data_IF_241904742988
#
_entry.id   IF_241904742988
#
_cell.length_a   1.000
_cell.length_b   1.000
_cell.length_c   1.000
_cell.angle_alpha   90.00
_cell.angle_beta   90.00
_cell.angle_gamma   90.00
#
_symmetry.space_group_name_H-M   'P 1'
#
loop_
_entity.id
_entity.type
_entity.pdbx_description
1 polymer ?
#
# COMPACT_ATOMS: atom_id res chain seq x y z
N UNK A 1 19.28 11.73 5.11
CA UNK A 1 19.22 12.94 3.83
C UNK A 1 18.19 12.90 3.34
N UNK A 2 16.71 12.39 2.87
CA UNK A 2 15.69 12.76 2.37
C UNK A 2 15.17 13.54 4.04
N UNK A 3 14.64 13.59 4.96
CA UNK A 3 14.38 14.38 5.72
C UNK A 3 14.73 16.26 6.11
N UNK A 4 16.07 15.62 6.28
CA UNK A 4 17.10 16.80 6.00
C UNK A 4 17.28 17.62 5.09
N UNK A 5 17.04 17.14 3.95
CA UNK A 5 17.06 17.99 2.48
C UNK A 5 15.80 17.79 1.47
N UNK A 6 14.70 17.76 2.46
CA UNK A 6 13.56 18.30 2.47
C UNK A 6 12.93 17.36 0.54
N UNK A 7 13.80 16.65 0.43
CA UNK A 7 13.45 15.28 -0.90
C UNK A 7 11.89 14.91 -1.01
N UNK A 8 11.55 15.18 -2.66
CA UNK A 8 10.40 15.07 -2.92
C UNK A 8 10.33 13.56 -4.05
N UNK A 9 9.92 13.23 -3.56
CA UNK A 9 9.51 10.84 -4.52
C UNK A 9 8.93 10.31 -3.84
N UNK A 10 9.16 9.30 -4.77
CA UNK A 10 8.46 7.85 -3.95
C UNK A 10 9.82 7.25 -2.99
N UNK A 11 9.59 7.08 -1.74
CA UNK A 11 10.15 5.42 -0.56
C UNK A 11 10.00 4.51 -0.72
N UNK A 12 10.66 3.37 -0.78
CA UNK A 12 10.33 2.07 -1.17
C UNK A 12 11.28 1.24 -0.49
N UNK A 13 10.96 0.68 0.56
CA UNK A 13 12.22 -0.01 0.91
C UNK A 13 12.31 -1.83 0.51
N UNK A 14 13.62 -1.81 0.02
CA UNK A 14 13.58 -2.64 -0.85
C UNK A 14 14.59 -3.76 -0.04
N UNK A 15 14.35 -4.79 0.29
CA UNK A 15 15.63 -6.11 0.71
C UNK A 15 15.90 -6.92 -0.39
N UNK A 16 17.46 -6.81 -0.55
CA UNK A 16 17.83 -7.54 -1.29
C UNK A 16 17.97 -8.93 -1.90
N UNK A 17 17.49 -9.48 -0.97
CA UNK A 17 16.80 -10.64 -1.16
C UNK A 17 15.32 -11.26 -2.02
N UNK A 18 14.96 -10.06 -2.39
CA UNK A 18 13.19 -10.31 -2.59
C UNK A 18 13.40 -10.06 -4.43
N UNK A 19 12.46 -10.58 -5.10
CA UNK A 19 12.07 -10.56 -6.41
C UNK A 19 11.47 -9.42 -6.93
N UNK A 20 11.64 -9.08 -7.81
CA UNK A 20 10.95 -7.54 -7.84
C UNK A 20 10.37 -7.54 -9.16
N UNK A 21 9.41 -7.50 -10.03
CA UNK A 21 8.44 -7.52 -11.09
C UNK A 21 8.88 -5.98 -11.87
N UNK A 22 9.60 -5.90 -13.27
CA UNK A 22 9.54 -3.99 -13.53
C UNK A 22 8.34 -3.43 -13.45
N UNK A 23 7.00 -4.48 -13.47
CA UNK A 23 5.88 -3.39 -13.70
C UNK A 23 5.61 -2.40 -11.96
N UNK A 24 6.01 -3.08 -11.49
CA UNK A 24 6.16 -2.25 -9.81
C UNK A 24 6.56 -0.92 -9.59
N UNK A 25 7.24 -1.02 -11.02
CA UNK A 25 8.26 1.25 -10.97
C UNK A 25 6.77 1.79 -11.17
N UNK A 26 5.85 1.56 -12.18
CA UNK A 26 4.63 2.22 -12.95
C UNK A 26 3.56 2.39 -11.70
N UNK A 27 3.49 1.01 -10.63
CA UNK A 27 2.76 1.26 -9.16
C UNK A 27 3.02 1.98 -8.61
N UNK A 28 4.37 1.88 -8.37
CA UNK A 28 4.79 3.15 -7.27
C UNK A 28 4.43 4.45 -8.05
N UNK A 29 4.78 5.05 -9.44
CA UNK A 29 4.80 6.18 -9.54
C UNK A 29 3.15 6.97 -9.34
N UNK A 30 2.09 5.64 -9.38
CA UNK A 30 0.66 6.35 -9.59
C UNK A 30 0.96 6.92 -7.57
N UNK A 31 1.34 6.48 -6.89
CA UNK A 31 1.42 6.93 -5.32
C UNK A 31 0.92 8.63 -5.55
N UNK A 32 0.34 8.83 -4.45
CA UNK A 32 -0.41 10.33 -4.53
C UNK A 32 0.59 11.05 -3.35
N UNK A 33 0.92 12.26 -3.42
CA UNK A 33 1.27 12.97 -2.41
C UNK A 33 0.58 12.88 -0.90
N UNK A 34 1.32 13.08 -0.18
CA UNK A 34 1.24 12.71 1.66
C UNK A 34 0.59 11.19 1.35
N UNK A 35 0.79 10.20 0.92
CA UNK A 35 0.08 9.08 0.66
C UNK A 35 0.95 7.97 1.99
N UNK A 36 0.42 6.99 1.92
CA UNK A 36 1.08 5.73 1.99
C UNK A 36 0.61 4.37 0.94
N UNK A 37 0.90 3.84 -0.19
CA UNK A 37 0.65 3.33 -0.88
C UNK A 37 0.74 1.62 -0.20
N UNK A 38 0.23 0.74 -0.85
CA UNK A 38 -0.13 -0.85 -0.15
C UNK A 38 -0.61 -1.76 -1.61
N UNK A 39 -0.05 -2.99 -1.58
CA UNK A 39 -0.22 -3.58 -2.78
C UNK A 39 0.20 -5.33 -2.21
N UNK A 40 0.01 -6.27 -2.69
CA UNK A 40 0.61 -7.54 -2.16
C UNK A 40 1.92 -7.87 -2.47
N UNK A 41 1.88 -8.74 -1.50
CA UNK A 41 3.55 -9.16 -1.20
C UNK A 41 3.01 -10.65 -1.39
N UNK A 42 3.97 -12.03 -2.28
CA UNK A 42 4.13 -12.93 -1.79
C UNK A 42 5.53 -13.31 -1.08
N UNK A 43 4.80 -14.32 0.12
CA UNK A 43 5.85 -14.66 1.22
C UNK A 43 6.01 -16.19 0.46
N UNK A 44 7.37 -16.50 0.54
CA UNK A 44 8.34 -17.75 0.20
C UNK A 44 7.61 -19.04 -0.03
N UNK A 45 6.50 -19.19 -1.34
CA UNK A 45 5.99 -20.23 -1.54
C UNK A 45 6.84 -21.53 -1.15
N UNK A 46 6.49 -22.83 -0.36
CA UNK A 46 7.06 -24.46 -0.89
C UNK A 46 5.65 -24.65 -1.67
N UNK A 47 6.01 -25.62 -3.06
CA UNK A 47 7.48 -25.58 -3.38
C UNK A 47 7.86 -24.05 -3.86
N UNK A 48 9.28 -23.73 -4.30
CA UNK A 48 10.31 -22.76 -5.01
C UNK A 48 9.77 -22.47 -6.44
N UNK A 49 9.46 -21.10 -6.81
CA UNK A 49 9.21 -21.11 -7.95
C UNK A 49 10.34 -21.80 -9.09
N UNK A 50 9.63 -22.23 -10.24
CA UNK A 50 10.43 -22.80 -11.48
C UNK A 50 11.25 -21.77 -11.68
N UNK A 51 12.69 -22.37 -12.41
CA UNK A 51 13.69 -21.41 -12.77
C UNK A 51 13.03 -20.67 -13.97
N UNK A 52 11.71 -20.97 -14.51
CA UNK A 52 11.47 -19.87 -15.46
C UNK A 52 10.33 -18.90 -14.45
N UNK A 53 10.22 -18.63 -13.24
CA UNK A 53 9.48 -17.75 -12.89
C UNK A 53 8.22 -17.93 -12.29
N UNK A 54 7.98 -18.60 -13.24
CA UNK A 54 6.14 -19.47 -12.90
C UNK A 54 5.97 -20.25 -11.89
N UNK A 55 4.81 -20.17 -11.11
CA UNK A 55 4.48 -20.64 -10.46
C UNK A 55 3.52 -21.75 -10.50
N UNK A 56 3.36 -22.86 -9.40
CA UNK A 56 2.19 -24.06 -9.53
C UNK A 56 1.06 -23.07 -9.40
N UNK A 57 -0.18 -23.23 -10.52
CA UNK A 57 -1.71 -22.65 -9.75
C UNK A 57 -2.01 -23.00 -8.72
N UNK A 58 -2.57 -21.91 -7.96
CA UNK A 58 -3.16 -22.36 -6.64
C UNK A 58 -4.44 -23.21 -7.32
N UNK A 59 -4.39 -24.48 -6.87
CA UNK A 59 -5.71 -25.16 -7.02
C UNK A 59 -6.57 -25.33 -6.26
N UNK A 60 -7.94 -24.58 -6.67
CA UNK A 60 -9.13 -25.29 -5.81
C UNK A 60 -9.16 -26.52 -5.33
N UNK A 61 -9.09 -26.33 -3.46
CA UNK A 61 -9.02 -27.93 -2.73
C UNK A 61 -8.39 -28.28 -2.48
N UNK A 62 -7.26 -27.76 -2.51
CA UNK A 62 -5.79 -28.06 -1.78
C UNK A 62 -5.99 -27.08 -0.85
N UNK A 63 -6.50 -27.26 0.39
CA UNK A 63 -6.71 -26.59 2.05
C UNK A 63 -6.02 -25.30 1.59
N UNK A 64 -7.33 -24.50 1.12
CA UNK A 64 -7.22 -23.06 0.44
C UNK A 64 -7.05 -22.29 1.29
N UNK A 65 -6.81 -22.50 2.75
CA UNK A 65 -6.32 -21.11 3.91
C UNK A 65 -4.79 -21.06 3.90
N UNK A 66 -3.95 -22.07 3.33
CA UNK A 66 -2.77 -21.85 3.57
C UNK A 66 -2.24 -21.22 2.67
N UNK A 67 -2.45 -21.25 1.35
CA UNK A 67 -1.70 -20.75 0.25
C UNK A 67 -2.08 -19.30 -0.44
N UNK A 68 -3.37 -19.13 -0.54
CA UNK A 68 -3.45 -17.34 -0.32
C UNK A 68 -2.77 -16.95 0.71
N UNK A 69 -3.01 -17.25 2.29
CA UNK A 69 -2.10 -16.66 3.00
C UNK A 69 -0.37 -16.43 2.79
N UNK A 70 -0.20 -16.98 1.89
CA UNK A 70 1.47 -16.83 1.56
C UNK A 70 1.11 -15.63 0.27
N UNK A 71 0.29 -15.06 0.37
CA UNK A 71 0.17 -13.70 -0.30
C UNK A 71 -0.41 -12.80 0.82
N UNK A 72 0.45 -11.79 1.20
CA UNK A 72 0.04 -10.51 1.85
C UNK A 72 -0.57 -9.78 0.93
N UNK A 73 -1.76 -9.21 1.48
CA UNK A 73 -2.62 -8.30 0.43
C UNK A 73 -3.76 -7.41 1.81
N UNK A 74 -3.83 -6.38 0.99
CA UNK A 74 -5.21 -5.54 1.32
C UNK A 74 -6.23 -6.50 0.66
N UNK A 75 -7.38 -6.37 1.38
CA UNK A 75 -8.44 -7.04 0.96
C UNK A 75 -9.85 -5.65 0.61
N UNK A 76 -10.77 -5.56 -0.52
CA UNK A 76 -11.66 -4.34 -0.28
C UNK A 76 -13.18 -5.19 -0.60
N UNK A 77 -14.43 -4.63 -0.52
CA UNK A 77 -15.41 -5.09 -1.06
C UNK A 77 -15.53 -4.74 -2.32
N UNK A 78 -16.17 -5.53 -2.91
CA UNK A 78 -16.29 -5.59 -4.07
C UNK A 78 -17.48 -5.09 -4.92
N UNK A 79 -18.06 -4.72 -4.41
CA UNK A 79 -19.48 -3.35 -4.37
C UNK A 79 -19.17 -1.81 -4.08
N UNK A 80 -18.68 -1.81 -3.16
CA UNK A 80 -18.65 0.05 -2.26
C UNK A 80 -16.58 -0.02 -2.87
N UNK A 81 -15.94 -1.08 -2.83
CA UNK A 81 -14.49 -0.74 -2.62
C UNK A 81 -13.59 -0.73 -1.42
N UNK A 82 -14.79 -0.43 -0.34
CA UNK A 82 -14.32 0.00 0.67
C UNK A 82 -13.25 -1.42 1.16
N UNK A 83 -12.54 -1.06 1.95
CA UNK A 83 -11.16 -2.28 2.92
C UNK A 83 -12.36 -2.85 3.33
N UNK A 84 -11.81 -4.03 3.99
CA UNK A 84 -12.59 -5.06 4.78
C UNK A 84 -10.86 -5.94 5.32
N UNK A 85 -10.34 -5.88 5.10
CA UNK A 85 -8.93 -6.46 5.59
C UNK A 85 -7.42 -6.69 5.22
N UNK A 86 -6.62 -7.23 5.59
CA UNK A 86 -5.60 -7.86 5.38
C UNK A 86 -5.76 -9.55 5.17
N UNK A 87 -5.57 -9.67 3.88
CA UNK A 87 -5.52 -11.38 3.95
C UNK A 87 -3.75 -11.82 4.17
N UNK A 88 -3.32 -12.14 5.09
CA UNK A 88 -2.03 -12.10 5.43
C UNK A 88 -1.77 -13.40 6.84
N UNK A 89 -0.88 -14.51 6.71
CA UNK A 89 -0.92 -15.24 7.61
C UNK A 89 -0.51 -14.69 9.43
N UNK A 90 -0.06 -13.45 9.07
CA UNK A 90 0.27 -13.16 10.31
C UNK A 90 -1.28 -12.40 11.25
N UNK A 91 -2.26 -11.85 10.10
CA UNK A 91 -3.37 -11.08 10.85
C UNK A 91 -4.80 -11.82 10.73
N UNK A 92 -4.32 -13.64 10.83
CA UNK A 92 -5.00 -14.69 11.42
C UNK A 92 -4.95 -14.77 12.45
N UNK A 93 -5.87 -15.08 13.08
CA UNK A 93 -6.43 -15.27 14.89
C UNK A 93 -6.13 -16.85 15.00
N UNK A 94 -5.72 -17.54 14.13
CA UNK A 94 -5.43 -18.85 14.25
C UNK A 94 -4.43 -19.52 14.20
N UNK A 95 -3.58 -18.60 13.54
CA UNK A 95 -1.65 -18.07 13.23
C UNK A 95 -1.08 -18.78 14.53
N UNK A 96 -0.30 -19.06 14.41
CA UNK A 96 0.98 -19.51 15.59
C UNK A 96 1.84 -17.88 15.61
N UNK A 97 1.93 -17.38 14.92
CA UNK A 97 2.75 -15.43 15.11
C UNK A 97 1.85 -15.34 15.57
N UNK A 98 0.39 -14.95 15.27
CA UNK A 98 -0.88 -14.26 15.95
C UNK A 98 -0.95 -14.47 17.99
N UNK A 99 -0.69 -15.49 17.90
CA UNK A 99 -1.10 -16.60 19.04
C UNK A 99 0.42 -15.90 20.13
N UNK A 100 1.78 -15.98 19.56
CA UNK A 100 2.95 -15.67 19.93
C UNK A 100 3.22 -14.01 20.42
N UNK A 101 3.25 -13.22 18.90
CA UNK A 101 3.51 -12.35 19.13
C UNK A 101 2.03 -10.89 18.96
N UNK A 102 1.17 -11.56 19.10
CA UNK A 102 0.13 -10.31 18.97
C UNK A 102 -0.80 -10.35 17.92
N UNK A 103 -1.80 -9.27 17.94
CA UNK A 103 -1.80 -8.63 16.42
C UNK A 103 -1.64 -7.61 15.92
N UNK A 104 -1.58 -7.76 14.34
CA UNK A 104 -0.86 -6.66 13.73
C UNK A 104 -2.00 -5.75 13.40
N UNK A 105 -2.10 -4.31 13.38
CA UNK A 105 -2.79 -3.29 12.46
C UNK A 105 -2.61 -3.19 11.27
N UNK A 106 -1.28 -3.37 10.75
CA UNK A 106 -0.70 -3.15 9.26
C UNK A 106 -0.34 -4.84 9.10
N UNK A 107 -0.99 -5.70 8.28
CA UNK A 107 -0.48 -6.96 8.46
C UNK A 107 -0.01 -7.06 6.19
N UNK A 108 0.72 -5.97 6.38
CA UNK A 108 1.96 -6.08 5.19
C UNK A 108 3.18 -6.44 5.51
N UNK A 109 4.06 -7.21 4.13
CA UNK A 109 5.52 -7.58 4.32
C UNK A 109 5.94 -5.64 4.20
N UNK A 110 7.54 -5.60 4.42
CA UNK A 110 8.53 -4.53 4.42
C UNK A 110 8.47 -4.00 2.42
N UNK A 111 8.12 -5.10 1.95
CA UNK A 111 8.21 -4.73 0.14
C UNK A 111 6.61 -4.68 -0.31
N UNK A 112 5.63 -4.85 0.74
CA UNK A 112 4.14 -4.31 0.23
C UNK A 112 3.94 -2.89 0.43
N UNK A 113 4.59 -1.94 0.87
CA UNK A 113 4.12 -0.83 0.82
C UNK A 113 5.15 0.12 0.77
N UNK A 114 5.27 1.14 -0.09
CA UNK A 114 5.65 3.05 -0.22
C UNK A 114 4.98 3.42 -0.17
N UNK A 115 5.86 4.76 0.47
CA UNK A 115 5.23 6.13 1.27
C UNK A 115 5.73 7.21 0.21
N UNK A 116 5.19 8.23 -0.15
CA UNK A 116 5.61 9.69 -0.18
C UNK A 116 6.65 10.46 0.49
N UNK A 117 7.61 10.97 0.40
CA UNK A 117 9.03 11.23 1.24
C UNK A 117 8.55 12.56 1.91
N UNK A 118 7.78 13.59 1.73
CA UNK A 118 6.93 14.49 2.34
C UNK A 118 6.62 13.56 3.97
N UNK A 119 5.85 12.52 4.36
CA UNK A 119 5.03 12.54 5.27
C UNK A 119 6.51 12.32 6.27
N UNK A 120 7.96 11.87 5.34
CA UNK A 120 9.08 11.94 6.29
C UNK A 120 9.07 13.28 6.82
N UNK A 121 8.96 14.16 6.21
CA UNK A 121 9.18 16.15 6.20
C UNK A 121 8.26 16.68 7.70
N UNK A 122 7.02 15.81 7.58
CA UNK A 122 6.14 15.78 8.69
C UNK A 122 6.10 15.22 10.27
N UNK A 123 7.22 14.07 10.03
CA UNK A 123 7.43 13.12 11.03
C UNK A 123 8.22 14.23 12.58
N UNK A 124 7.97 14.70 13.60
CA UNK A 124 8.64 14.79 14.61
C UNK A 124 10.10 14.56 14.68
N UNK A 125 11.17 15.08 15.41
CA UNK A 125 12.78 15.24 15.62
C UNK A 125 12.39 13.55 16.42
N UNK A 126 13.14 12.75 15.93
CA UNK A 126 13.74 11.00 16.76
C UNK A 126 13.56 10.31 15.59
N UNK A 127 14.10 8.84 16.01
CA UNK A 127 14.01 7.85 14.79
C UNK A 127 12.79 7.48 14.20
N UNK A 128 12.35 7.18 12.82
CA UNK A 128 11.23 7.02 11.92
C UNK A 128 10.94 5.62 12.40
N UNK A 129 11.84 4.63 12.59
CA UNK A 129 11.72 3.50 13.01
C UNK A 129 12.83 2.25 14.24
N UNK A 130 12.09 2.53 15.20
CA UNK A 130 12.88 2.03 16.75
C UNK A 130 13.05 0.56 16.42
N UNK A 131 11.78 -0.76 15.82
CA UNK A 131 12.05 -1.82 15.68
C UNK A 131 12.50 -2.60 17.14
N UNK A 132 11.21 -3.19 17.80
CA UNK A 132 11.55 -3.97 19.02
C UNK A 132 11.75 -5.41 18.67
N UNK A 133 12.17 -5.58 17.92
CA UNK A 133 12.21 -7.23 17.44
C UNK A 133 10.76 -7.87 16.37
N UNK A 134 9.34 -7.28 16.72
CA UNK A 134 8.01 -7.43 16.04
C UNK A 134 7.25 -6.45 15.52
N UNK A 135 6.63 -6.46 14.55
CA UNK A 135 5.62 -5.70 14.36
C UNK A 135 6.45 -4.11 13.58
N UNK A 136 7.20 -4.14 13.12
CA UNK A 136 8.07 -3.17 12.48
C UNK A 136 7.60 -2.09 11.71
N UNK A 137 6.59 -2.57 10.49
CA UNK A 137 6.20 -2.42 9.33
C UNK A 137 4.77 -1.86 9.98
N UNK A 138 4.31 -2.45 10.68
CA UNK A 138 2.93 -1.70 11.78
C UNK A 138 3.63 -0.63 12.62
N UNK A 139 4.53 -0.49 13.28
CA UNK A 139 4.82 0.78 13.70
C UNK A 139 5.39 2.11 12.56
N UNK A 140 6.29 1.23 11.41
CA UNK A 140 6.62 2.75 10.52
C UNK A 140 5.50 2.80 10.02
N UNK A 141 4.42 2.20 9.39
CA UNK A 141 2.82 2.69 8.74
C UNK A 141 2.00 3.21 9.43
N UNK A 142 1.98 3.11 10.89
CA UNK A 142 1.29 4.09 11.89
C UNK A 142 2.26 4.94 11.87
N UNK A 143 3.10 5.70 12.12
CA UNK A 143 3.64 6.88 12.07
C UNK A 143 3.76 7.79 10.99
N UNK A 144 3.59 7.14 10.12
CA UNK A 144 3.31 7.49 8.28
C UNK A 144 2.34 8.32 8.36
N UNK A 145 1.12 7.43 8.83
CA UNK A 145 -0.35 7.82 8.71
C UNK A 145 -0.75 8.91 9.38
N UNK A 146 -1.17 9.87 9.26
CA UNK A 146 -1.93 10.78 9.94
C UNK A 146 -3.26 10.53 10.44
N UNK A 147 -3.86 9.28 10.85
CA UNK A 147 -4.79 8.42 11.38
C UNK A 147 -3.92 6.90 11.26
N UNK A 148 -4.72 6.03 12.33
CA UNK A 148 -4.51 4.87 12.68
C UNK A 148 -5.21 4.01 11.75
N UNK A 149 -5.86 4.54 10.87
CA UNK A 149 -7.07 3.77 10.40
C UNK A 149 -6.24 3.19 8.98
N UNK A 150 -6.16 1.79 8.49
CA UNK A 150 -5.93 0.89 7.30
C UNK A 150 -6.65 1.78 6.10
N UNK A 151 -8.04 2.02 6.17
CA UNK A 151 -8.41 2.96 5.42
C UNK A 151 -8.16 4.09 4.76
N UNK A 152 -7.34 4.73 5.23
CA UNK A 152 -5.85 5.78 4.80
C UNK A 152 -5.23 5.33 3.78
N UNK A 153 -4.70 3.91 3.44
CA UNK A 153 -4.20 3.03 2.76
C UNK A 153 -4.50 3.61 1.26
N UNK A 154 -3.36 3.88 0.36
CA UNK A 154 -3.48 4.22 -1.14
C UNK A 154 -3.30 2.76 -1.72
N UNK A 155 -4.71 1.87 -2.29
CA UNK A 155 -4.24 0.78 -3.02
C UNK A 155 -3.85 0.65 -4.01
N UNK A 156 -2.79 0.28 -4.34
CA UNK A 156 -1.90 -0.02 -5.49
C UNK A 156 -2.28 -1.27 -6.29
N UNK A 157 -1.54 -2.12 -7.35
CA UNK A 157 -1.94 -2.93 -8.23
C UNK A 157 -3.00 -3.25 -8.06
N UNK A 158 -3.38 -2.90 -9.16
CA UNK A 158 -5.06 -3.69 -9.14
C UNK A 158 -6.03 -3.94 -7.67
N UNK A 159 -6.33 -2.64 -6.93
CA UNK A 159 -6.32 -3.14 -5.30
C UNK A 159 -5.94 -4.06 -4.53
N UNK A 160 -4.33 -4.22 -4.64
CA UNK A 160 -4.04 -5.46 -3.56
C UNK A 160 -3.96 -6.79 -4.39
N UNK A 161 -4.35 -6.90 -5.83
CA UNK A 161 -4.85 -8.17 -5.99
C UNK A 161 -3.56 -8.88 -6.84
N UNK A 162 -2.59 -7.30 -7.58
CA UNK A 162 -1.30 -8.08 -8.81
C UNK A 162 -0.74 -8.44 -7.68
N UNK A 163 0.41 -9.39 -8.01
CA UNK A 163 1.18 -10.13 -6.89
C UNK A 163 2.87 -9.66 -7.67
N UNK A 164 3.31 -8.33 -7.23
CA UNK A 164 4.35 -7.84 -8.29
C UNK A 164 5.86 -7.80 -7.25
N UNK A 165 5.66 -8.63 -6.60
CA UNK A 165 6.70 -8.25 -5.06
C UNK A 165 6.74 -10.34 -4.65
N UNK A 166 8.03 -11.18 -4.25
CA UNK A 166 8.35 -11.83 -4.33
C UNK A 166 9.32 -11.82 -2.76
N UNK A 167 8.55 -12.18 -1.88
CA UNK A 167 9.69 -12.25 -0.84
C UNK A 167 10.73 -13.74 -0.56
N UNK A 168 12.07 -13.18 -0.11
CA UNK A 168 13.36 -14.17 -0.54
C UNK A 168 13.51 -14.82 -1.71
N UNK A 169 12.97 -14.47 -2.78
CA UNK A 169 13.09 -15.22 -3.64
C UNK A 169 13.65 -14.70 -4.71
N UNK A 170 15.00 -14.03 -4.73
CA UNK A 170 15.94 -12.89 -5.44
C UNK A 170 16.75 -13.77 -6.64
N UNK A 171 16.53 -15.22 -6.60
CA UNK A 171 17.74 -16.11 -7.90
C UNK A 171 16.64 -16.03 -8.52
N UNK A 172 15.60 -15.95 -8.86
CA UNK A 172 14.48 -16.05 -9.74
C UNK A 172 13.96 -14.83 -10.57
N UNK A 173 13.48 -15.32 -11.98
CA UNK A 173 13.32 -13.89 -12.56
C UNK A 173 11.68 -13.37 -12.30
N UNK A 174 11.16 -12.75 -11.57
CA UNK A 174 9.62 -12.73 -10.73
C UNK A 174 9.11 -12.49 -12.36
N UNK A 175 7.69 -13.45 -12.43
CA UNK A 175 6.79 -13.21 -13.33
C UNK A 175 5.38 -12.58 -12.73
N UNK A 176 5.00 -11.66 -12.73
CA UNK A 176 3.92 -11.08 -12.41
C UNK A 176 2.29 -11.78 -11.85
N UNK A 177 2.02 -12.49 -11.34
CA UNK A 177 0.65 -12.48 -10.75
C UNK A 177 -0.48 -11.57 -11.37
N UNK A 178 -1.12 -11.49 -12.56
CA UNK A 178 -2.32 -10.63 -12.63
C UNK A 178 -3.80 -11.36 -12.03
N UNK A 179 -4.39 -10.73 -11.90
CA UNK A 179 -5.87 -11.24 -10.90
C UNK A 179 -6.79 -10.21 -12.21
N UNK A 180 -7.89 -10.98 -12.29
CA UNK A 180 -9.02 -9.69 -12.60
C UNK A 180 -8.86 -8.23 -12.30
N UNK A 181 -9.47 -7.75 -13.13
CA UNK A 181 -9.85 -6.47 -12.45
C UNK A 181 -10.54 -6.12 -11.38
N UNK A 182 -10.57 -5.56 -10.06
CA UNK A 182 -11.33 -5.13 -9.40
C UNK A 182 -11.05 -3.54 -8.48
N UNK A 183 -12.90 -3.41 -7.81
CA UNK A 183 -13.00 -2.13 -7.85
C UNK A 183 -12.63 -1.41 -6.63
N UNK A 184 -11.95 -0.53 -6.16
CA UNK A 184 -11.36 0.23 -4.74
C UNK A 184 -11.48 1.58 -5.14
N UNK A 185 -11.34 2.40 -4.15
CA UNK A 185 -11.17 3.73 -4.15
C UNK A 185 -9.80 4.03 -4.48
N UNK A 186 -9.53 5.31 -4.18
CA UNK A 186 -8.03 6.07 -3.88
C UNK A 186 -7.54 6.18 -2.73
N UNK A 187 -8.00 5.59 -1.49
CA UNK A 187 -8.25 5.03 -0.12
C UNK A 187 -8.84 3.87 0.14
N UNK A 188 -8.92 3.25 1.10
CA UNK A 188 -9.67 2.02 1.76
C UNK A 188 -11.46 2.70 1.86
N UNK A 189 -11.19 4.17 2.14
CA UNK A 189 -12.68 4.44 2.75
C UNK A 189 -13.76 4.12 1.12
N UNK A 190 -14.09 3.50 0.63
CA UNK A 190 -14.44 3.15 -0.68
C UNK A 190 -14.84 4.44 -1.79
N UNK A 191 -15.21 3.39 -2.97
CA UNK A 191 -15.19 4.50 -4.16
C UNK A 191 -16.45 5.65 -3.91
N UNK A 192 -17.29 5.96 -3.24
CA UNK A 192 -18.22 6.74 -2.75
C UNK A 192 -17.27 7.77 -2.40
N UNK A 193 -16.45 7.58 -1.18
CA UNK A 193 -15.47 8.49 -0.60
C UNK A 193 -15.04 9.36 -1.96
N UNK A 194 -14.28 9.00 -2.48
CA UNK A 194 -13.85 9.37 -3.62
C UNK A 194 -14.29 10.78 -4.70
N UNK A 195 -15.82 10.06 -4.90
CA UNK A 195 -16.80 11.20 -5.48
C UNK A 195 -16.78 12.40 -4.97
N UNK A 196 -17.17 12.17 -3.71
CA UNK A 196 -16.97 13.32 -2.72
C UNK A 196 -15.81 14.46 -2.18
N UNK A 197 -14.54 14.02 -2.35
CA UNK A 197 -13.76 14.74 -2.43
C UNK A 197 -12.92 15.21 -3.91
N UNK A 198 -13.30 14.33 -5.08
CA UNK A 198 -13.12 15.17 -6.35
C UNK A 198 -14.12 16.46 -6.72
N UNK A 199 -15.19 15.87 -6.08
CA UNK A 199 -15.98 17.32 -6.37
C UNK A 199 -15.93 18.38 -5.06
N UNK A 200 -15.52 18.32 -3.82
CA UNK A 200 -15.00 19.26 -3.34
C UNK A 200 -13.68 20.34 -3.51
N UNK A 201 -12.58 19.06 -4.67
CA UNK A 201 -11.89 20.46 -5.36
C UNK A 201 -12.10 21.18 -6.44
N UNK A 202 -13.27 20.71 -7.16
CA UNK A 202 -13.75 21.80 -7.95
C UNK A 202 -14.68 22.86 -7.82
N UNK A 203 -15.32 23.08 -6.39
CA UNK A 203 -15.95 24.50 -5.82
C UNK A 203 -14.85 25.55 -5.04
N UNK A 204 -13.60 24.95 -5.42
CA UNK A 204 -12.66 26.56 -4.98
C UNK A 204 -12.20 27.03 -6.22
N UNK A 205 -12.69 27.88 -6.58
CA UNK A 205 -12.17 29.21 -7.59
C UNK A 205 -13.06 30.29 -6.77
N UNK A 206 -12.48 31.76 -6.44
CA UNK A 206 -12.86 32.57 -6.58
C UNK A 206 -12.82 33.35 -7.05
N UNK A 207 -13.75 33.83 -7.82
CA UNK A 207 -14.44 34.85 -8.75
C UNK A 207 -13.77 36.43 -8.12
N UNK A 208 -12.54 36.57 -7.65
CA UNK A 208 -12.25 37.76 -7.56
C UNK A 208 -12.08 38.80 -8.78
N UNK A 209 -13.62 39.22 -9.30
CA UNK A 209 -13.99 40.54 -10.20
C UNK A 209 -13.52 41.66 -9.67
N UNK A 210 -12.19 42.24 -9.39
CA UNK A 210 -12.15 43.77 -8.64
C UNK A 210 -12.80 44.41 -9.49
N UNK A 211 -14.37 45.24 -9.08
CA UNK A 211 -14.65 46.57 -9.32
C UNK A 211 -13.65 47.35 -9.25
N UNK A 212 -12.83 48.04 -10.04
CA UNK A 212 -12.36 49.46 -10.34
C UNK A 212 -13.21 49.87 -9.81
N UNK A 213 -13.50 50.92 -9.08
CA UNK A 213 -14.30 52.26 -9.44
C UNK A 213 -13.34 53.56 -9.90
N UNK A 214 -13.70 53.60 -10.76
CA UNK A 214 -13.02 55.05 -11.24
C UNK A 214 -14.26 56.22 -10.85
N UNK A 215 -14.20 56.55 -10.07
CA UNK A 215 -14.69 58.10 -9.90
C UNK A 215 -13.85 59.43 -10.53
N UNK A 216 -14.34 59.94 -12.16
CA UNK A 216 -14.49 61.41 -12.19
C UNK A 216 -15.58 61.73 -12.88
N UNK A 217 -16.57 62.30 -12.07
CA UNK A 217 -17.17 63.96 -13.08
C UNK A 217 -17.43 64.83 -11.77
N UNK A 218 -16.91 65.90 -11.61
CA UNK A 218 -17.33 67.59 -11.69
C UNK A 218 -18.22 67.88 -11.00
#
# INVERSE_FOLDING_TARGET
MIKRERLRGVVYNMDDDNGYHPSLWNELRRLRPMRVGVFAVRRGAYPPAKCDGTFDVLKPGSGWKYREHMIERPTYDATSGRFTGFEAGWCDPDAWNWNKQGRRDFCVDMGGFAFDARLLHALDEGPIWNYTGHGGESELVGRLLCSDAPEDLQPLANCGQDVLVFHNEYRIVPVAVRRPRVTCGFDGWGVAHDEVRLYARDEVLPLQTSLHTTSSHL
#
